data_IF_552181223692
#
_entry.id   IF_552181223692
#
_cell.length_a   1.000
_cell.length_b   1.000
_cell.length_c   1.000
_cell.angle_alpha   90.00
_cell.angle_beta   90.00
_cell.angle_gamma   90.00
#
_symmetry.space_group_name_H-M   'P 1'
#
loop_
_entity.id
_entity.type
_entity.pdbx_description
1 polymer ?
#
# COMPACT_ATOMS: atom_id res chain seq x y z
N UNK A 1 -16.03 12.31 -17.19
CA UNK A 1 -14.74 12.57 -18.24
C UNK A 1 -13.33 13.04 -17.15
N UNK A 2 -12.70 12.29 -16.91
CA UNK A 2 -11.39 12.32 -16.00
C UNK A 2 -10.49 14.05 -16.86
N UNK A 3 -10.01 14.26 -15.34
CA UNK A 3 -9.45 15.88 -15.65
C UNK A 3 -8.01 15.57 -14.87
N UNK A 4 -7.19 16.35 -15.65
CA UNK A 4 -6.05 16.80 -14.39
C UNK A 4 -5.86 17.71 -13.41
N UNK A 5 -5.27 17.73 -12.53
CA UNK A 5 -5.39 18.57 -11.50
C UNK A 5 -5.36 19.93 -12.34
N UNK A 6 -6.02 20.93 -11.55
CA UNK A 6 -6.10 22.08 -11.92
C UNK A 6 -4.85 22.82 -11.22
N UNK A 7 -3.88 22.23 -10.04
CA UNK A 7 -2.34 22.83 -10.43
C UNK A 7 -1.45 22.14 -11.29
N UNK A 8 -1.82 20.95 -12.60
CA UNK A 8 -0.79 20.33 -13.01
C UNK A 8 0.17 21.17 -13.33
N UNK A 9 0.02 22.62 -13.90
CA UNK A 9 0.95 23.32 -14.69
C UNK A 9 1.76 24.32 -13.58
N UNK A 10 1.55 23.28 -12.78
CA UNK A 10 2.19 24.26 -11.21
C UNK A 10 2.79 23.37 -10.17
N UNK A 11 2.66 22.35 -10.81
CA UNK A 11 3.53 20.69 -10.62
C UNK A 11 5.27 20.90 -10.89
N UNK A 12 6.22 19.97 -10.09
CA UNK A 12 7.12 19.44 -10.62
C UNK A 12 7.23 18.71 -11.64
N UNK A 13 7.99 18.63 -12.67
CA UNK A 13 8.06 17.22 -13.41
C UNK A 13 7.70 16.08 -13.27
N UNK A 14 8.10 15.65 -12.13
CA UNK A 14 7.67 14.23 -11.38
C UNK A 14 6.43 14.13 -11.14
N UNK A 15 5.90 14.94 -10.90
CA UNK A 15 4.20 14.70 -9.65
C UNK A 15 3.72 15.09 -11.44
N UNK A 16 4.12 15.95 -12.34
CA UNK A 16 3.40 16.33 -13.79
C UNK A 16 2.80 14.56 -14.31
N UNK A 17 4.28 14.34 -14.26
CA UNK A 17 4.52 12.92 -14.93
C UNK A 17 3.42 12.07 -14.15
N UNK A 18 3.45 11.96 -12.26
CA UNK A 18 2.67 11.10 -12.01
C UNK A 18 0.89 11.24 -12.40
N UNK A 19 1.08 12.61 -12.70
CA UNK A 19 -0.31 12.95 -12.18
C UNK A 19 -0.84 12.93 -13.97
N UNK A 20 0.19 12.52 -14.78
CA UNK A 20 -0.32 12.13 -16.27
C UNK A 20 -0.78 10.46 -16.91
N UNK A 21 0.27 9.85 -15.82
CA UNK A 21 0.43 8.69 -15.63
C UNK A 21 -1.51 8.11 -14.66
N UNK A 22 -1.73 8.74 -13.99
CA UNK A 22 -2.93 8.94 -13.11
C UNK A 22 -4.06 9.07 -13.94
N UNK A 23 -4.01 10.22 -14.87
CA UNK A 23 -5.09 10.61 -16.01
C UNK A 23 -5.31 9.23 -17.00
N UNK A 24 -4.09 9.05 -17.37
CA UNK A 24 -4.57 8.22 -18.36
C UNK A 24 -5.22 7.10 -18.27
N UNK A 25 -4.37 6.62 -17.03
CA UNK A 25 -5.25 4.94 -16.61
C UNK A 25 -6.78 5.26 -16.36
N UNK A 26 -7.20 6.53 -15.54
CA UNK A 26 -8.68 6.62 -14.97
C UNK A 26 -9.47 7.15 -16.56
N UNK A 27 -9.23 7.39 -17.50
CA UNK A 27 -9.51 7.81 -19.03
C UNK A 27 -9.73 6.45 -19.85
N UNK A 28 -8.57 5.61 -19.74
CA UNK A 28 -8.75 4.11 -20.08
C UNK A 28 -9.71 3.39 -19.11
N UNK A 29 -10.04 3.43 -18.20
CA UNK A 29 -10.77 2.70 -16.87
C UNK A 29 -11.87 3.56 -17.53
N UNK A 30 -12.36 5.01 -17.87
CA UNK A 30 -13.90 5.22 -17.91
C UNK A 30 -14.34 5.24 -19.44
N UNK A 31 -13.45 5.05 -20.49
CA UNK A 31 -13.86 4.07 -21.39
C UNK A 31 -14.04 2.67 -21.74
N UNK A 32 -13.28 2.03 -21.26
CA UNK A 32 -13.33 0.46 -20.71
C UNK A 32 -15.00 0.64 -20.29
N UNK A 33 -15.70 1.50 -18.85
CA UNK A 33 -16.49 1.23 -18.25
C UNK A 33 -17.79 1.63 -19.13
N UNK A 34 -17.59 2.68 -19.69
CA UNK A 34 -18.67 3.06 -21.05
C UNK A 34 -18.82 1.90 -22.35
N UNK A 35 -17.99 0.94 -21.98
CA UNK A 35 -17.87 0.32 -23.70
C UNK A 35 -18.58 -0.91 -22.86
N UNK A 36 -18.23 -1.36 -21.80
CA UNK A 36 -18.87 -2.05 -20.83
C UNK A 36 -20.33 -2.43 -20.48
N UNK A 37 -20.60 -1.24 -20.40
CA UNK A 37 -21.79 -0.73 -20.44
C UNK A 37 -22.71 -1.02 -21.57
N UNK A 38 -22.52 -0.60 -22.59
CA UNK A 38 -22.76 -0.74 -23.71
C UNK A 38 -22.92 -2.09 -24.59
N UNK A 39 -21.63 -2.95 -24.05
CA UNK A 39 -21.10 -4.11 -24.77
C UNK A 39 -21.48 -5.25 -24.36
N UNK A 40 -21.43 -5.47 -23.52
CA UNK A 40 -21.52 -6.18 -22.23
C UNK A 40 -22.12 -6.12 -20.63
N UNK A 41 -23.33 -5.84 -20.77
CA UNK A 41 -23.92 -5.92 -19.60
C UNK A 41 -24.24 -7.13 -18.71
N UNK A 42 -24.04 -7.91 -18.48
CA UNK A 42 -23.78 -9.10 -17.24
C UNK A 42 -22.50 -8.31 -16.72
N UNK A 43 -20.93 -8.43 -17.60
CA UNK A 43 -20.12 -7.73 -16.59
C UNK A 43 -20.25 -6.59 -16.15
N UNK A 44 -21.27 -5.67 -16.97
CA UNK A 44 -21.20 -4.03 -16.33
C UNK A 44 -22.09 -4.63 -14.90
N UNK A 45 -23.58 -5.20 -14.91
CA UNK A 45 -24.20 -5.37 -13.80
C UNK A 45 -23.28 -5.77 -12.39
N UNK A 46 -22.45 -6.99 -12.95
CA UNK A 46 -21.42 -7.72 -11.93
C UNK A 46 -20.01 -6.32 -11.34
N UNK A 47 -20.30 -5.20 -11.84
CA UNK A 47 -19.29 -4.44 -11.52
C UNK A 47 -19.87 -3.03 -10.08
N UNK A 48 -21.31 -3.34 -10.52
CA UNK A 48 -21.94 -2.31 -9.22
C UNK A 48 -21.84 -2.67 -8.12
N UNK A 49 -22.09 -4.00 -7.51
CA UNK A 49 -22.46 -4.31 -6.05
C UNK A 49 -21.59 -3.19 -5.53
N UNK A 50 -22.04 -2.68 -4.15
CA UNK A 50 -21.43 -1.65 -3.65
C UNK A 50 -20.66 -2.63 -2.79
N UNK A 51 -20.89 -4.09 -2.63
CA UNK A 51 -19.83 -5.13 -2.09
C UNK A 51 -18.92 -5.43 -2.99
N UNK A 52 -18.81 -4.77 -4.04
CA UNK A 52 -17.80 -5.26 -5.25
C UNK A 52 -16.52 -4.92 -5.01
N UNK A 53 -16.22 -3.30 -4.16
CA UNK A 53 -14.85 -3.23 -4.04
C UNK A 53 -14.26 -3.68 -2.65
N UNK A 54 -15.37 -3.58 -1.63
CA UNK A 54 -15.27 -4.17 -0.17
C UNK A 54 -14.24 -6.01 -0.43
N UNK A 55 -15.23 -6.91 -1.14
CA UNK A 55 -14.65 -8.14 -1.56
C UNK A 55 -13.63 -8.16 -2.12
N UNK A 56 -13.37 -7.67 -3.15
CA UNK A 56 -12.20 -7.49 -4.06
C UNK A 56 -10.83 -7.37 -3.10
N UNK A 57 -10.69 -6.32 -2.31
CA UNK A 57 -10.13 -5.70 -1.49
C UNK A 57 -9.57 -6.95 0.02
N UNK A 58 -10.59 -7.55 0.19
CA UNK A 58 -10.37 -8.99 1.13
C UNK A 58 -9.78 -10.00 0.69
N UNK A 59 -10.23 -10.17 -0.18
CA UNK A 59 -9.65 -11.82 -1.11
C UNK A 59 -8.14 -11.29 -1.61
N UNK A 60 -7.86 -10.01 -2.07
CA UNK A 60 -6.66 -9.55 -2.54
C UNK A 60 -5.97 -9.60 -1.09
N UNK A 61 -5.93 -8.79 -0.09
CA UNK A 61 -5.13 -8.94 1.04
C UNK A 61 -5.27 -10.65 1.38
N UNK A 62 -6.37 -11.26 1.12
CA UNK A 62 -6.07 -12.98 1.82
C UNK A 62 -5.56 -13.61 0.95
N UNK A 63 -5.01 -13.62 -0.42
CA UNK A 63 -4.62 -14.10 -1.26
C UNK A 63 -3.25 -13.75 -0.67
N UNK A 64 -2.17 -12.71 -0.46
CA UNK A 64 -0.89 -13.19 -0.72
C UNK A 64 -0.69 -12.87 1.15
N UNK A 65 -0.87 -14.27 1.86
CA UNK A 65 -0.11 -13.84 3.07
C UNK A 65 1.48 -13.53 3.69
N UNK A 66 2.21 -14.17 2.58
CA UNK A 66 3.50 -14.22 2.56
C UNK A 66 4.14 -12.65 2.43
N UNK A 67 3.53 -12.05 1.45
CA UNK A 67 3.83 -10.53 0.90
C UNK A 67 2.74 -9.64 1.42
N UNK A 68 1.46 -9.87 2.11
CA UNK A 68 0.61 -8.98 2.41
C UNK A 68 0.83 -8.70 4.16
N UNK A 69 0.77 -7.52 4.19
CA UNK A 69 0.66 -6.62 5.61
C UNK A 69 -0.22 -7.61 6.54
N UNK A 70 -0.38 -7.68 8.01
CA UNK A 70 -1.03 -8.25 8.16
C UNK A 70 -2.26 -7.17 8.96
N UNK A 71 -1.56 -5.91 9.55
CA UNK A 71 -2.09 -4.78 9.65
C UNK A 71 -2.75 -4.39 8.47
N UNK A 72 -2.81 -4.04 7.37
CA UNK A 72 -3.47 -3.87 6.23
C UNK A 72 -4.80 -4.95 5.96
N UNK A 73 -4.46 -6.22 6.25
CA UNK A 73 -5.73 -7.36 6.28
C UNK A 73 -6.49 -7.24 7.37
N UNK A 74 -6.13 -6.85 8.52
CA UNK A 74 -6.96 -6.47 9.57
C UNK A 74 -7.79 -5.47 9.59
N UNK A 75 -7.16 -4.54 9.10
CA UNK A 75 -8.30 -2.96 8.43
C UNK A 75 -9.12 -3.26 7.51
N UNK A 76 -8.70 -4.22 6.78
CA UNK A 76 -9.87 -4.07 5.85
C UNK A 76 -11.12 -5.62 6.02
N UNK A 77 -10.65 -5.84 7.52
CA UNK A 77 -11.64 -7.10 8.16
C UNK A 77 -12.56 -6.41 8.76
N UNK A 78 -12.16 -5.15 9.88
CA UNK A 78 -12.72 -4.06 10.57
C UNK A 78 -13.69 -3.32 9.52
N UNK A 79 -13.20 -2.72 8.16
CA UNK A 79 -13.85 -2.19 7.15
C UNK A 79 -15.28 -3.08 7.04
N UNK A 80 -14.53 -4.38 7.17
CA UNK A 80 -15.47 -5.29 6.36
C UNK A 80 -16.67 -5.25 7.50
N UNK A 81 -16.82 -5.34 8.81
CA UNK A 81 -17.58 -5.24 9.96
C UNK A 81 -18.45 -4.13 10.01
N UNK A 82 -17.99 -2.99 9.98
CA UNK A 82 -18.26 -1.71 9.48
C UNK A 82 -19.31 -1.93 8.62
N UNK A 83 -19.07 -2.45 7.26
CA UNK A 83 -20.09 -2.30 6.21
C UNK A 83 -20.83 -3.58 5.64
N UNK A 84 -20.64 -4.47 7.02
CA UNK A 84 -21.33 -5.58 6.66
C UNK A 84 -22.96 -5.90 6.09
N UNK A 85 -23.59 -4.72 6.32
CA UNK A 85 -24.77 -5.24 5.75
C UNK A 85 -24.95 -5.21 4.50
N UNK A 86 -24.12 -4.48 3.67
CA UNK A 86 -23.26 -4.51 2.03
C UNK A 86 -22.54 -5.23 1.91
N UNK A 87 -21.99 -6.39 2.44
CA UNK A 87 -21.34 -7.41 2.44
C UNK A 87 -22.02 -9.03 2.54
N UNK A 88 -23.02 -9.21 3.08
CA UNK A 88 -23.59 -10.28 3.61
C UNK A 88 -25.03 -10.10 2.69
N UNK A 89 -25.00 -11.73 2.53
CA UNK A 89 -26.79 -12.03 1.63
C UNK A 89 -27.71 -12.30 2.73
N UNK A 90 -28.75 -11.09 2.77
CA UNK A 90 -29.87 -11.33 3.52
C UNK A 90 -30.30 -12.44 3.88
N UNK A 91 -30.55 -12.93 5.28
CA UNK A 91 -31.41 -14.21 5.46
C UNK A 91 -32.32 -14.34 4.28
N UNK A 92 -33.45 -15.81 5.12
CA UNK A 92 -34.66 -16.23 4.12
C UNK A 92 -35.93 -15.06 4.74
N UNK A 93 -35.70 -14.71 5.92
CA UNK A 93 -36.62 -13.13 5.96
C UNK A 93 -36.01 -11.82 5.93
N UNK A 94 -35.39 -11.82 5.07
CA UNK A 94 -35.12 -10.13 4.69
C UNK A 94 -33.91 -9.74 5.45
N UNK A 95 -33.55 -10.07 6.68
CA UNK A 95 -32.65 -9.30 8.06
C UNK A 95 -31.11 -9.99 7.44
N UNK A 96 -30.28 -8.83 8.05
CA UNK A 96 -28.82 -8.97 8.30
C UNK A 96 -28.16 -9.92 8.75
N UNK A 97 -27.29 -11.09 8.94
CA UNK A 97 -26.95 -11.78 9.66
C UNK A 97 -26.17 -11.00 10.32
N UNK A 98 -26.29 -11.80 11.87
CA UNK A 98 -24.84 -11.28 12.69
C UNK A 98 -23.75 -11.29 11.86
N UNK A 99 -22.37 -10.61 11.78
CA UNK A 99 -20.95 -10.82 11.69
C UNK A 99 -20.61 -11.35 12.54
N UNK A 100 -19.67 -12.83 11.98
CA UNK A 100 -19.17 -13.66 12.80
C UNK A 100 -17.81 -13.40 13.23
N UNK A 101 -17.53 -12.32 13.05
CA UNK A 101 -16.16 -11.57 13.65
C UNK A 101 -16.46 -10.70 14.48
N UNK A 102 -15.18 -10.36 15.27
CA UNK A 102 -15.63 -8.80 15.91
C UNK A 102 -14.37 -8.34 16.18
N UNK A 103 -14.27 -7.16 16.70
CA UNK A 103 -12.89 -6.32 17.17
C UNK A 103 -14.05 -5.22 18.12
N UNK A 104 -13.18 -5.36 19.33
CA UNK A 104 -13.08 -4.32 20.70
C UNK A 104 -13.15 -2.89 19.83
N UNK A 105 -13.94 -2.47 20.64
CA UNK A 105 -13.30 -0.65 20.14
C UNK A 105 -11.71 -0.23 20.85
N UNK A 106 -11.26 -0.72 21.06
CA UNK A 106 -9.85 -0.80 21.72
C UNK A 106 -9.24 -1.03 21.10
N UNK A 107 -9.18 -2.89 20.32
CA UNK A 107 -8.57 -3.45 18.69
C UNK A 107 -8.93 -2.28 17.71
N UNK A 108 -10.09 -1.77 17.44
CA UNK A 108 -10.61 -1.03 16.14
C UNK A 108 -9.20 0.34 16.20
N UNK A 109 -9.08 1.03 17.13
CA UNK A 109 -8.77 2.46 17.63
C UNK A 109 -7.01 1.79 17.32
N UNK A 110 -6.29 1.01 17.96
CA UNK A 110 -5.24 0.48 17.99
C UNK A 110 -4.80 0.28 16.21
N UNK A 111 -5.62 -1.02 15.64
CA UNK A 111 -5.29 -1.37 14.23
C UNK A 111 -5.65 -0.36 12.86
N UNK A 112 -5.94 0.76 13.45
CA UNK A 112 -6.51 1.86 12.58
C UNK A 112 -5.56 2.70 12.57
N UNK A 113 -4.68 3.05 13.86
CA UNK A 113 -3.34 4.01 14.26
C UNK A 113 -2.82 3.23 13.77
N UNK A 114 -2.03 2.20 13.86
CA UNK A 114 -1.02 1.25 13.00
C UNK A 114 -1.15 1.16 11.55
N UNK A 115 -2.13 1.22 10.94
CA UNK A 115 -2.60 1.41 9.66
C UNK A 115 -2.17 2.90 8.80
N UNK A 116 -2.19 3.86 9.50
CA UNK A 116 -2.28 4.86 9.50
C UNK A 116 -0.55 5.56 9.65
N UNK A 117 0.07 4.73 10.61
CA UNK A 117 1.65 5.01 10.78
C UNK A 117 2.31 4.04 9.79
N UNK A 118 2.20 2.95 9.67
CA UNK A 118 2.30 2.28 8.13
C UNK A 118 2.16 2.65 6.95
N UNK A 119 1.17 3.40 6.74
CA UNK A 119 0.99 4.30 5.72
C UNK A 119 2.14 5.32 5.21
N UNK A 120 2.67 5.88 6.72
CA UNK A 120 3.51 7.23 6.08
C UNK A 120 4.80 6.89 6.26
N UNK A 121 5.10 5.33 6.99
CA UNK A 121 6.40 4.82 6.74
C UNK A 121 6.92 4.21 5.19
N UNK A 122 5.37 3.59 4.80
CA UNK A 122 5.41 3.39 3.16
C UNK A 122 5.93 4.55 2.22
N UNK A 123 5.40 5.37 2.43
CA UNK A 123 5.31 6.66 1.42
C UNK A 123 6.89 7.46 1.84
N UNK A 124 7.16 7.42 3.52
CA UNK A 124 8.45 7.58 3.33
C UNK A 124 9.50 6.64 2.91
N UNK A 125 9.52 6.16 2.62
CA UNK A 125 10.44 4.87 2.03
C UNK A 125 9.81 4.65 0.50
N UNK A 126 9.00 4.84 -0.15
CA UNK A 126 8.69 4.96 -1.38
C UNK A 126 9.60 6.20 -1.98
N UNK A 127 10.16 7.54 -1.12
CA UNK A 127 10.62 8.60 -1.05
C UNK A 127 11.79 8.11 -1.05
N UNK A 128 12.48 7.84 -0.48
CA UNK A 128 13.61 6.92 -0.08
C UNK A 128 14.25 6.55 -1.54
N UNK A 129 13.63 5.46 -1.47
CA UNK A 129 13.46 4.16 -2.75
C UNK A 129 13.53 4.91 -4.10
N UNK A 130 12.84 5.81 -4.57
CA UNK A 130 12.55 6.95 -5.84
C UNK A 130 13.91 8.15 -5.96
N UNK A 131 14.58 8.43 -4.54
CA UNK A 131 15.74 9.28 -4.56
C UNK A 131 16.64 8.35 -4.67
N UNK A 132 17.05 7.43 -4.16
CA UNK A 132 18.43 6.07 -4.49
C UNK A 132 18.12 6.04 -5.64
N UNK A 133 16.93 5.55 -6.56
CA UNK A 133 16.93 4.92 -7.66
C UNK A 133 16.62 3.63 -7.75
N UNK A 134 16.29 3.47 -6.77
CA UNK A 134 16.11 1.26 -6.76
C UNK A 134 14.73 1.01 -6.49
N UNK A 135 14.59 -0.17 -7.14
CA UNK A 135 13.07 -1.04 -6.97
C UNK A 135 12.44 -1.26 -5.45
N UNK A 136 11.56 -1.82 -5.07
CA UNK A 136 10.90 -2.14 -4.26
C UNK A 136 11.96 -3.50 -3.48
N UNK A 137 12.36 -4.09 -4.27
CA UNK A 137 13.05 -5.46 -3.71
C UNK A 137 14.84 -5.10 -3.89
N UNK A 138 14.79 -3.54 -4.11
CA UNK A 138 16.69 -2.79 -3.76
C UNK A 138 17.31 -2.84 -5.21
N UNK A 139 16.32 -3.49 -6.23
CA UNK A 139 17.30 -3.69 -7.50
C UNK A 139 17.33 -2.44 -8.11
N UNK A 140 18.53 -1.91 -8.77
CA UNK A 140 19.24 -0.81 -9.86
C UNK A 140 19.72 -1.71 -10.57
N UNK A 141 19.70 -0.67 -11.85
CA UNK A 141 20.47 -1.04 -13.12
C UNK A 141 22.48 -0.79 -12.86
N UNK A 142 22.75 -2.22 -13.34
CA UNK A 142 24.57 -2.43 -12.71
C UNK A 142 24.89 -0.49 -13.72
N UNK A 143 24.86 0.23 -14.43
CA UNK A 143 25.33 1.46 -14.91
C UNK A 143 25.43 2.01 -13.50
N UNK A 144 24.17 2.36 -12.78
CA UNK A 144 23.82 2.96 -11.42
C UNK A 144 23.90 2.26 -10.00
N UNK A 145 25.13 1.18 -10.51
CA UNK A 145 24.76 0.59 -8.72
C UNK A 145 25.62 1.12 -8.04
N UNK A 146 26.76 2.54 -8.15
CA UNK A 146 27.57 3.11 -7.20
C UNK A 146 26.80 4.74 -7.27
N UNK A 147 26.09 4.82 -8.02
CA UNK A 147 25.34 6.15 -7.46
C UNK A 147 24.81 5.94 -6.63
N UNK A 148 23.38 4.76 -6.84
CA UNK A 148 23.01 4.56 -5.53
C UNK A 148 22.98 3.90 -4.56
N UNK A 149 24.61 3.42 -4.15
CA UNK A 149 25.17 3.02 -3.42
C UNK A 149 26.20 4.57 -2.38
N UNK A 150 26.42 5.57 -3.27
CA UNK A 150 26.79 6.87 -2.85
C UNK A 150 25.48 7.59 -2.06
N UNK A 151 24.25 7.67 -3.33
CA UNK A 151 23.22 8.20 -2.29
C UNK A 151 22.41 7.03 -0.98
N UNK A 152 22.33 6.01 -1.18
CA UNK A 152 21.81 5.60 0.11
C UNK A 152 22.78 6.12 1.21
N UNK A 153 24.08 5.80 1.46
CA UNK A 153 25.17 6.60 1.83
C UNK A 153 24.29 7.81 2.39
N UNK A 154 24.23 8.38 2.09
CA UNK A 154 23.90 10.22 1.56
C UNK A 154 22.75 10.56 2.49
N UNK A 155 21.82 9.44 1.97
CA UNK A 155 20.31 9.14 2.59
C UNK A 155 20.35 9.02 4.44
N UNK A 156 20.85 7.95 4.48
CA UNK A 156 21.36 7.38 5.81
C UNK A 156 22.10 8.34 6.99
N UNK A 157 22.96 9.20 6.38
CA UNK A 157 23.78 10.02 6.67
C UNK A 157 22.74 11.51 7.37
N UNK A 158 22.04 11.49 6.34
CA UNK A 158 21.13 13.08 6.66
C UNK A 158 20.08 12.59 7.41
N UNK A 159 19.29 11.26 7.56
CA UNK A 159 18.21 10.58 8.46
C UNK A 159 19.02 10.67 9.78
N UNK A 160 20.55 10.20 9.99
CA UNK A 160 21.19 9.66 11.69
C UNK A 160 21.16 11.17 12.05
N UNK A 161 21.48 12.58 11.02
CA UNK A 161 21.34 13.84 11.31
C UNK A 161 20.34 14.57 12.27
N UNK A 162 19.04 13.61 11.97
CA UNK A 162 18.13 14.26 12.59
C UNK A 162 17.64 13.50 14.04
N UNK A 163 18.38 12.27 14.12
CA UNK A 163 18.33 12.05 15.84
C UNK A 163 19.16 12.84 16.86
N UNK A 164 18.57 12.79 17.67
CA UNK A 164 19.03 14.16 18.76
C UNK A 164 19.41 12.91 19.74
N UNK A 165 18.92 12.06 19.75
CA UNK A 165 20.22 11.02 21.15
C UNK A 165 21.03 9.25 20.53
N UNK A 166 21.84 9.18 21.43
CA UNK A 166 22.62 8.58 20.71
C UNK A 166 22.13 6.89 21.19
N UNK A 167 21.08 6.73 21.82
CA UNK A 167 20.14 5.22 21.45
C UNK A 167 19.44 4.92 20.46
N UNK A 168 18.94 5.97 19.73
CA UNK A 168 18.64 6.10 18.79
C UNK A 168 18.74 5.68 17.71
N UNK A 169 20.34 6.45 17.18
CA UNK A 169 21.60 6.31 16.44
C UNK A 169 21.92 5.50 16.12
N UNK A 170 22.25 4.72 17.02
CA UNK A 170 22.87 3.12 17.38
C UNK A 170 21.75 2.39 16.67
N UNK A 171 20.64 2.29 17.59
CA UNK A 171 19.68 1.11 16.90
C UNK A 171 19.22 1.64 15.46
N UNK A 172 19.42 2.99 14.91
CA UNK A 172 19.00 3.44 13.50
C UNK A 172 20.18 3.01 12.79
N UNK A 173 21.37 2.69 12.93
CA UNK A 173 22.64 2.27 12.32
C UNK A 173 22.80 0.65 12.18
N UNK A 174 22.57 -0.14 13.42
CA UNK A 174 22.36 -1.54 13.65
C UNK A 174 20.98 -1.61 12.39
N UNK A 175 20.42 -1.46 12.51
CA UNK A 175 18.63 -1.54 11.69
C UNK A 175 18.64 -1.20 10.40
N UNK A 176 19.32 0.06 9.46
CA UNK A 176 19.46 0.30 8.14
C UNK A 176 18.90 -0.80 7.20
N UNK A 177 17.25 -0.39 6.56
CA UNK A 177 17.18 -1.34 5.69
C UNK A 177 17.87 -1.56 4.27
N UNK A 178 18.99 -1.01 4.05
CA UNK A 178 19.75 -0.86 3.04
C UNK A 178 21.41 -1.36 3.26
N UNK A 179 21.28 -2.00 4.28
CA UNK A 179 22.80 -2.14 4.46
C UNK A 179 23.37 -3.72 4.03
N UNK A 180 24.18 -4.34 4.31
CA UNK A 180 24.76 -5.47 4.37
C UNK A 180 24.53 -6.47 5.21
N UNK A 181 23.11 -6.69 5.66
CA UNK A 181 22.86 -7.33 6.71
C UNK A 181 23.98 -8.96 6.57
N UNK A 182 24.79 -9.93 7.52
CA UNK A 182 25.45 -10.87 7.43
C UNK A 182 23.94 -11.88 7.56
N UNK A 183 23.40 -12.44 6.54
CA UNK A 183 22.68 -13.28 6.70
C UNK A 183 23.26 -14.89 7.39
N UNK A 184 24.13 -14.93 7.71
CA UNK A 184 24.81 -16.57 8.56
C UNK A 184 23.87 -17.18 9.19
N UNK A 185 23.09 -17.96 8.23
CA UNK A 185 22.59 -19.43 8.33
C UNK A 185 23.48 -20.01 9.41
N UNK A 186 22.96 -20.07 11.13
CA UNK A 186 23.71 -20.85 12.16
C UNK A 186 23.12 -22.72 11.50
N UNK A 187 23.64 -23.40 10.84
CA UNK A 187 23.52 -24.58 10.98
C UNK A 187 23.56 -25.22 11.89
N UNK A 188 22.76 -25.12 13.36
CA UNK A 188 22.99 -26.09 13.95
C UNK A 188 22.73 -27.60 13.80
N UNK A 189 24.45 -28.18 13.85
CA UNK A 189 24.09 -29.87 13.55
C UNK A 189 23.66 -30.74 14.16
N UNK A 190 22.40 -31.67 13.38
CA UNK A 190 22.09 -32.86 13.98
C UNK A 190 22.74 -34.10 15.19
#
# INVERSE_FOLDING_TARGET
>A
MPRLPESFETMGKADQQKALEQYHKRELHYYYFIATYKHNKPHYDAMKPEATMPKQKLVEYASAPWESDNISLKAELIRAIQNWSVLAANNANGSVPKCPIDFSDDEVAEYLSLQDEQYLIDVNMEKIRDRIGISTDGWTANERYEDALEENEHVKTEALATLDDDASKKEFLENWPLDDHDESWEVEGS
#
